data_IF_880556480462
#
_entry.id   IF_880556480462
#
_cell.length_a   1.000
_cell.length_b   1.000
_cell.length_c   1.000
_cell.angle_alpha   90.00
_cell.angle_beta   90.00
_cell.angle_gamma   90.00
#
_symmetry.space_group_name_H-M   'P 1'
#
loop_
_entity.id
_entity.type
_entity.pdbx_description
1 polymer ?
#
# COMPACT_ATOMS: atom_id res chain seq x y z
N UNK A 1 -31.76 34.68 0.89
CA UNK A 1 -31.08 33.27 2.02
C UNK A 1 -32.08 32.37 1.80
N UNK A 2 -32.23 31.60 0.99
CA UNK A 2 -33.47 30.64 0.20
C UNK A 2 -32.63 29.28 1.38
N UNK A 3 -34.28 29.52 2.89
CA UNK A 3 -33.85 28.53 3.90
C UNK A 3 -34.03 26.99 3.53
N UNK A 4 -33.18 26.13 3.11
CA UNK A 4 -33.00 25.06 2.07
C UNK A 4 -34.27 24.18 3.11
N UNK A 5 -35.40 23.75 2.31
CA UNK A 5 -36.60 23.70 3.37
C UNK A 5 -36.09 21.83 3.20
N UNK A 6 -36.44 22.09 5.13
CA UNK A 6 -36.40 20.15 5.20
C UNK A 6 -37.33 19.33 4.60
N UNK A 7 -36.68 18.05 3.80
CA UNK A 7 -37.72 17.55 3.25
C UNK A 7 -38.68 17.12 4.63
N UNK A 8 -40.05 16.87 4.13
CA UNK A 8 -40.68 16.65 4.96
C UNK A 8 -40.95 15.23 5.75
N UNK A 9 -39.95 14.52 5.77
CA UNK A 9 -39.76 12.74 6.05
C UNK A 9 -37.99 12.52 6.80
N UNK A 10 -37.19 13.46 6.04
CA UNK A 10 -35.89 13.37 6.70
C UNK A 10 -35.88 12.65 8.28
N UNK A 11 -35.23 11.49 8.40
CA UNK A 11 -34.33 11.32 9.35
C UNK A 11 -33.65 11.97 10.11
N UNK A 12 -33.05 11.97 11.74
CA UNK A 12 -32.14 12.61 12.16
C UNK A 12 -30.84 12.70 11.82
N UNK A 13 -30.48 11.32 11.05
CA UNK A 13 -29.62 10.81 10.61
C UNK A 13 -29.11 11.37 8.84
N UNK A 14 -30.08 10.79 8.08
CA UNK A 14 -30.10 11.67 7.26
C UNK A 14 -30.00 13.43 7.37
N UNK A 15 -30.42 14.08 8.36
CA UNK A 15 -30.23 15.52 8.40
C UNK A 15 -28.70 15.81 8.84
N UNK A 16 -27.86 14.94 9.47
CA UNK A 16 -26.65 15.25 10.24
C UNK A 16 -26.07 14.60 8.79
N UNK A 17 -26.11 13.73 7.96
CA UNK A 17 -25.29 13.43 6.28
C UNK A 17 -25.47 15.13 5.67
N UNK A 18 -26.78 14.96 5.48
CA UNK A 18 -26.69 16.46 4.35
C UNK A 18 -25.94 17.69 4.87
N UNK A 19 -26.63 17.88 6.22
CA UNK A 19 -25.63 19.21 6.79
C UNK A 19 -23.84 19.14 7.08
N UNK A 20 -23.26 17.89 7.55
CA UNK A 20 -22.02 17.69 7.71
C UNK A 20 -21.24 17.29 6.46
N UNK A 21 -21.42 16.76 5.43
CA UNK A 21 -20.92 15.99 4.06
C UNK A 21 -19.73 16.67 4.11
N UNK A 22 -19.53 17.85 3.86
CA UNK A 22 -18.71 18.68 3.30
C UNK A 22 -17.54 18.81 4.31
N UNK A 23 -17.84 19.10 5.87
CA UNK A 23 -17.01 19.17 6.74
C UNK A 23 -16.26 17.50 7.20
N UNK A 24 -16.91 16.47 6.69
CA UNK A 24 -16.87 15.27 6.90
C UNK A 24 -15.50 15.07 5.67
N UNK A 25 -16.17 15.38 4.70
CA UNK A 25 -14.90 15.43 3.31
C UNK A 25 -13.48 16.28 3.85
N UNK A 26 -13.53 17.49 4.76
CA UNK A 26 -12.06 17.95 4.94
C UNK A 26 -11.44 17.28 6.15
N UNK A 27 -12.17 16.35 7.12
CA UNK A 27 -11.54 15.18 7.76
C UNK A 27 -10.41 14.58 7.55
N UNK A 28 -10.35 14.13 5.78
CA UNK A 28 -9.28 13.11 5.41
C UNK A 28 -8.41 14.06 4.86
N UNK A 29 -8.17 15.71 5.20
CA UNK A 29 -6.95 16.65 4.96
C UNK A 29 -6.15 16.74 5.58
N UNK A 30 -5.25 15.42 6.23
CA UNK A 30 -3.66 15.30 6.89
C UNK A 30 -4.19 16.00 8.42
N UNK A 31 -4.02 17.05 9.02
CA UNK A 31 -4.16 17.68 10.21
C UNK A 31 -5.35 18.49 10.23
N UNK A 32 -6.26 18.32 9.27
CA UNK A 32 -7.45 18.87 9.50
C UNK A 32 -8.90 17.53 10.40
N UNK A 33 -8.23 17.05 10.33
CA UNK A 33 -8.76 15.40 10.77
C UNK A 33 -8.69 15.44 12.19
N UNK A 34 -7.80 15.89 12.86
CA UNK A 34 -7.90 15.90 14.02
C UNK A 34 -8.37 17.13 14.67
N UNK A 35 -8.63 18.29 13.74
CA UNK A 35 -8.98 19.75 14.45
C UNK A 35 -10.89 19.46 14.00
N UNK A 36 -11.31 18.74 13.05
CA UNK A 36 -12.63 18.45 12.93
C UNK A 36 -13.07 17.28 14.21
N UNK A 37 -12.06 16.55 14.22
CA UNK A 37 -12.79 15.33 15.25
C UNK A 37 -13.03 16.68 16.47
N UNK A 38 -12.38 17.44 16.90
CA UNK A 38 -12.27 17.26 18.51
C UNK A 38 -13.34 18.86 18.42
N UNK A 39 -13.57 19.59 16.70
CA UNK A 39 -14.46 20.65 16.57
C UNK A 39 -15.97 20.36 16.65
N UNK A 40 -16.81 19.12 16.26
CA UNK A 40 -18.00 18.69 15.85
C UNK A 40 -18.40 17.13 16.48
N UNK A 41 -18.14 17.46 17.75
CA UNK A 41 -18.53 16.29 18.82
C UNK A 41 -20.02 15.71 18.68
N UNK A 42 -20.88 16.35 18.33
CA UNK A 42 -22.61 16.30 18.42
C UNK A 42 -22.95 15.49 16.91
N UNK A 43 -21.56 15.78 15.79
CA UNK A 43 -21.78 14.90 14.23
C UNK A 43 -21.66 13.50 14.66
N UNK A 44 -22.75 12.37 14.24
CA UNK A 44 -22.25 10.98 14.67
C UNK A 44 -21.28 10.91 13.04
N UNK A 45 -21.79 11.35 12.36
CA UNK A 45 -21.05 11.54 10.58
C UNK A 45 -19.72 11.50 10.61
N UNK A 46 -19.51 13.25 11.15
CA UNK A 46 -18.12 13.62 10.79
C UNK A 46 -17.44 12.88 11.89
N UNK A 47 -17.75 12.47 13.37
CA UNK A 47 -17.07 11.57 13.90
C UNK A 47 -16.41 10.10 13.26
N UNK A 48 -17.16 9.08 12.58
CA UNK A 48 -17.01 8.42 11.53
C UNK A 48 -15.73 9.20 10.18
N UNK A 49 -15.97 9.41 9.84
CA UNK A 49 -14.77 9.92 8.99
C UNK A 49 -13.53 10.33 9.52
N UNK A 50 -13.53 11.82 10.53
CA UNK A 50 -12.37 12.12 11.02
C UNK A 50 -11.52 11.28 11.84
N UNK A 51 -12.37 10.23 12.59
CA UNK A 51 -11.22 8.95 13.30
C UNK A 51 -10.76 7.95 11.93
N UNK A 52 -11.25 8.38 10.89
CA UNK A 52 -10.43 7.47 9.93
C UNK A 52 -9.33 8.62 9.26
N UNK A 53 -9.76 9.12 9.07
CA UNK A 53 -8.45 10.90 8.56
C UNK A 53 -7.93 10.70 9.90
N UNK A 54 -8.25 10.45 10.85
CA UNK A 54 -6.89 10.92 11.67
C UNK A 54 -5.99 9.93 11.90
N UNK A 55 -6.01 8.32 11.45
CA UNK A 55 -5.59 6.97 11.29
C UNK A 55 -4.66 6.98 10.61
N UNK A 56 -5.26 7.34 9.26
CA UNK A 56 -4.36 7.84 8.18
C UNK A 56 -3.33 9.11 8.32
N UNK A 57 -3.77 9.77 8.88
CA UNK A 57 -2.63 10.87 9.24
C UNK A 57 -1.69 10.42 9.93
N UNK A 58 -2.03 9.91 11.18
CA UNK A 58 -0.71 9.25 12.09
C UNK A 58 0.18 8.25 11.26
N UNK A 59 -0.31 7.42 10.26
CA UNK A 59 0.33 6.21 9.21
C UNK A 59 0.93 7.09 8.38
N UNK A 60 0.97 8.12 8.04
CA UNK A 60 1.68 9.06 6.81
C UNK A 60 2.79 9.45 7.81
N UNK A 61 3.01 9.84 8.82
CA UNK A 61 4.22 9.98 9.61
C UNK A 61 5.44 9.38 9.51
N UNK A 62 5.20 7.68 9.77
CA UNK A 62 6.29 7.02 9.95
C UNK A 62 6.76 6.73 8.70
N UNK A 63 5.84 6.22 7.80
CA UNK A 63 5.65 5.81 6.37
C UNK A 63 6.60 7.22 5.43
N UNK A 64 6.43 8.45 5.89
CA UNK A 64 6.79 9.46 5.27
C UNK A 64 8.52 9.22 5.83
N UNK A 65 9.21 9.14 6.66
CA UNK A 65 10.74 8.97 7.11
C UNK A 65 11.02 7.23 6.27
N UNK A 66 10.35 6.93 5.80
CA UNK A 66 11.46 5.63 5.68
C UNK A 66 11.62 5.73 3.55
N UNK A 67 13.22 6.00 3.77
CA UNK A 67 13.17 5.82 2.55
C UNK A 67 13.42 4.47 1.75
N UNK A 68 12.94 5.40 0.04
CA UNK A 68 12.40 4.22 -0.96
C UNK A 68 11.23 3.72 -0.42
N UNK A 69 11.21 2.22 0.19
CA UNK A 69 9.85 1.81 0.46
C UNK A 69 8.68 2.86 0.82
N UNK A 70 8.85 3.78 1.58
CA UNK A 70 8.07 4.69 2.39
C UNK A 70 7.30 5.54 1.20
N UNK A 71 7.69 5.95 -0.06
CA UNK A 71 7.32 6.53 -0.83
C UNK A 71 6.00 5.55 -1.18
N UNK A 72 6.13 4.39 -1.97
CA UNK A 72 5.19 3.22 -2.10
C UNK A 72 4.23 3.38 -1.46
N UNK A 73 4.43 3.29 -0.02
CA UNK A 73 3.47 3.13 1.13
C UNK A 73 2.57 4.42 1.19
N UNK A 74 3.35 5.69 1.01
CA UNK A 74 2.13 6.83 0.74
C UNK A 74 1.59 7.22 -0.37
N UNK A 75 1.75 6.50 -1.37
CA UNK A 75 0.59 6.35 -2.44
C UNK A 75 -0.85 5.42 -2.06
N UNK A 76 -0.57 4.72 -1.16
CA UNK A 76 -1.66 3.87 -0.31
C UNK A 76 -2.28 4.90 0.22
N UNK A 77 -1.35 5.42 1.67
CA UNK A 77 -2.07 6.08 2.58
C UNK A 77 -3.11 7.52 1.55
N UNK A 78 -2.08 7.95 0.41
CA UNK A 78 -2.65 9.07 -0.25
C UNK A 78 -4.36 8.54 -0.91
N UNK A 79 -4.19 7.35 -1.72
CA UNK A 79 -5.55 6.46 -2.14
C UNK A 79 -6.59 6.26 -1.18
N UNK A 80 -6.00 5.87 0.21
CA UNK A 80 -7.19 5.52 1.16
C UNK A 80 -7.95 7.08 1.50
N UNK A 81 -7.14 8.18 1.67
CA UNK A 81 -7.34 9.63 2.12
C UNK A 81 -8.48 10.23 1.04
N UNK A 82 -8.17 9.84 -0.28
CA UNK A 82 -8.97 10.57 -1.32
C UNK A 82 -10.37 9.54 -1.42
N UNK A 83 -10.47 7.95 -1.07
CA UNK A 83 -11.83 7.18 -1.05
C UNK A 83 -12.34 7.43 0.31
N UNK A 84 -12.26 7.72 1.23
CA UNK A 84 -12.56 8.10 2.23
C UNK A 84 -12.86 10.04 1.91
N UNK A 85 -12.54 10.70 1.55
CA UNK A 85 -13.50 12.00 1.25
C UNK A 85 -14.25 11.75 0.07
N UNK A 86 -14.04 10.75 -0.58
CA UNK A 86 -15.41 10.62 -1.93
C UNK A 86 -16.22 9.97 -1.17
N UNK A 87 -16.87 9.12 -0.01
CA UNK A 87 -17.20 8.69 0.74
C UNK A 87 -18.30 9.55 1.34
N UNK A 88 -17.05 10.44 2.07
CA UNK A 88 -17.70 11.65 2.89
C UNK A 88 -18.77 12.37 2.26
N UNK A 89 -17.93 12.79 0.96
CA UNK A 89 -18.64 13.77 0.06
C UNK A 89 -19.75 13.49 -0.24
N UNK A 90 -19.97 11.95 -0.76
CA UNK A 90 -21.30 11.51 -0.89
C UNK A 90 -22.33 10.63 0.04
N UNK A 91 -22.14 11.42 0.93
CA UNK A 91 -22.98 10.90 2.43
C UNK A 91 -22.47 9.86 2.68
N UNK A 92 -21.81 8.94 2.76
CA UNK A 92 -21.57 7.43 2.76
C UNK A 92 -20.90 7.04 3.59
N UNK A 93 -21.22 6.52 5.03
CA UNK A 93 -20.14 6.05 6.17
C UNK A 93 -19.49 4.41 5.41
N UNK A 94 -18.61 4.65 4.82
CA UNK A 94 -17.76 3.32 4.33
C UNK A 94 -16.79 3.68 4.76
N UNK A 95 -16.30 2.44 5.41
CA UNK A 95 -14.94 2.12 5.62
C UNK A 95 -13.77 2.60 4.53
N UNK A 96 -12.49 3.03 4.91
CA UNK A 96 -11.34 3.20 4.16
C UNK A 96 -11.15 1.57 4.11
N UNK A 97 -10.78 0.72 3.01
CA UNK A 97 -10.27 -0.88 3.30
C UNK A 97 -8.90 -0.29 4.23
N UNK A 98 -8.51 -1.49 5.28
CA UNK A 98 -7.23 -1.34 6.37
C UNK A 98 -7.72 -0.72 6.97
N UNK A 99 -8.15 0.62 7.01
CA UNK A 99 -8.42 1.84 8.32
C UNK A 99 -9.97 1.68 8.99
N UNK A 100 -11.36 0.95 8.05
CA UNK A 100 -12.48 0.31 9.25
C UNK A 100 -11.72 -0.30 10.11
N UNK A 101 -11.14 -1.74 9.83
CA UNK A 101 -11.25 -2.28 10.78
C UNK A 101 -9.96 -1.10 12.44
N UNK A 102 -9.27 -1.03 11.49
CA UNK A 102 -8.74 -0.24 13.19
C UNK A 102 -9.59 0.55 13.65
N UNK A 103 -10.06 1.57 12.75
CA UNK A 103 -11.52 2.50 13.42
C UNK A 103 -12.37 2.16 14.75
N UNK A 104 -12.53 0.68 14.19
CA UNK A 104 -13.52 -0.27 15.42
C UNK A 104 -12.92 -1.33 16.10
N UNK A 105 -11.39 -1.38 16.01
CA UNK A 105 -10.87 -1.76 17.25
C UNK A 105 -10.95 -3.49 16.59
N UNK A 106 -10.98 -3.72 15.56
CA UNK A 106 -11.34 -4.98 15.02
C UNK A 106 -9.45 -5.16 14.93
N UNK A 107 -8.69 -4.40 14.17
CA UNK A 107 -7.16 -4.52 14.03
C UNK A 107 -6.38 -3.67 14.73
N UNK A 108 -5.41 -4.17 15.40
CA UNK A 108 -4.20 -3.20 15.62
C UNK A 108 -3.45 -2.40 14.67
N UNK A 109 -2.76 -1.56 15.07
CA UNK A 109 -1.85 -1.02 14.66
C UNK A 109 -0.63 -1.86 14.51
N UNK A 110 -0.13 -2.81 15.23
CA UNK A 110 0.66 -3.92 15.61
C UNK A 110 0.42 -4.70 14.42
N UNK A 111 -0.97 -5.12 13.92
CA UNK A 111 -1.13 -6.18 13.14
C UNK A 111 -1.22 -5.48 11.56
N UNK A 112 -1.71 -4.40 11.31
CA UNK A 112 -0.50 -3.58 10.18
C UNK A 112 0.09 -3.58 9.76
N UNK A 113 1.30 -3.63 11.02
CA UNK A 113 2.36 -3.16 10.67
C UNK A 113 3.67 -4.87 10.38
N UNK A 114 2.85 -5.44 11.02
CA UNK A 114 2.93 -7.12 10.90
C UNK A 114 2.91 -7.78 9.16
N UNK A 115 1.50 -7.12 9.27
CA UNK A 115 1.19 -7.37 7.67
C UNK A 115 2.71 -6.65 6.46
N UNK A 116 2.56 -5.49 6.77
CA UNK A 116 3.73 -4.86 5.92
C UNK A 116 4.89 -5.26 6.31
N UNK A 117 5.72 -5.54 7.37
CA UNK A 117 6.92 -6.09 7.66
C UNK A 117 6.76 -7.21 6.92
N UNK A 118 5.88 -8.42 7.03
CA UNK A 118 5.76 -9.63 6.67
C UNK A 118 5.77 -9.35 4.88
N UNK A 119 5.12 -8.86 4.22
CA UNK A 119 4.91 -8.57 3.00
C UNK A 119 6.80 -7.89 2.66
N UNK A 120 7.32 -6.86 3.29
CA UNK A 120 8.36 -6.42 3.51
C UNK A 120 9.59 -7.16 2.96
N UNK A 121 9.54 -8.24 4.25
CA UNK A 121 10.50 -9.70 4.41
C UNK A 121 10.50 -10.47 3.32
N UNK A 122 9.17 -10.77 2.64
CA UNK A 122 9.09 -11.41 1.17
C UNK A 122 9.89 -11.06 0.33
N UNK A 123 9.49 -9.56 -0.01
CA UNK A 123 9.95 -8.97 -1.31
C UNK A 123 11.47 -8.67 -1.13
N UNK A 124 12.04 -8.32 0.23
CA UNK A 124 14.01 -8.88 0.22
C UNK A 124 14.04 -9.91 0.24
N UNK A 125 13.15 -10.95 0.49
CA UNK A 125 13.94 -12.36 0.49
C UNK A 125 13.97 -12.85 -0.55
N UNK A 126 12.53 -12.34 -1.68
CA UNK A 126 12.73 -12.26 -3.29
C UNK A 126 13.81 -11.66 -4.35
N UNK A 127 14.61 -10.86 -3.34
CA UNK A 127 15.32 -10.10 -3.88
C UNK A 127 16.82 -10.91 -3.76
N UNK A 128 16.84 -11.07 -2.73
CA UNK A 128 18.17 -11.93 -2.41
C UNK A 128 17.95 -13.27 -2.68
N UNK A 129 18.12 -13.73 -4.04
CA UNK A 129 18.56 -15.20 -5.18
C UNK A 129 19.46 -15.57 -4.44
N UNK A 130 19.57 -16.61 -4.02
CA UNK A 130 21.22 -17.66 -3.68
C UNK A 130 22.25 -16.98 -5.15
N UNK A 131 22.99 -16.89 -4.97
CA UNK A 131 23.96 -16.73 -6.19
C UNK A 131 24.68 -18.37 -6.31
N UNK A 132 23.68 -19.32 -6.67
CA UNK A 132 24.10 -20.35 -7.62
C UNK A 132 25.54 -20.48 -7.66
N UNK A 133 26.12 -20.93 -7.09
CA UNK A 133 27.97 -20.87 -7.22
C UNK A 133 28.14 -21.53 -8.47
N UNK A 134 28.72 -21.32 -9.73
CA UNK A 134 29.08 -21.82 -10.65
C UNK A 134 29.83 -23.01 -10.19
N UNK A 135 29.10 -24.36 -10.33
CA UNK A 135 29.78 -25.52 -10.28
C UNK A 135 30.83 -25.31 -11.48
N UNK A 136 32.31 -25.37 -10.82
CA UNK A 136 33.14 -25.49 -12.14
C UNK A 136 33.01 -27.37 -11.97
N UNK A 137 32.39 -27.26 -13.21
CA UNK A 137 32.40 -28.58 -14.18
C UNK A 137 33.46 -28.58 -14.27
N UNK A 138 34.14 -29.95 -13.72
CA UNK A 138 35.46 -30.69 -14.12
C UNK A 138 35.17 -31.01 -15.33
N UNK A 139 36.16 -30.38 -16.17
CA UNK A 139 36.41 -30.24 -17.56
C UNK A 139 37.43 -31.22 -17.46
N UNK A 140 36.79 -32.87 -17.50
CA UNK A 140 37.46 -34.20 -17.74
C UNK A 140 37.79 -33.91 -19.52
N UNK A 141 39.20 -33.34 -19.68
CA UNK A 141 39.84 -33.19 -20.56
C UNK A 141 40.02 -35.00 -21.15
N UNK A 142 38.72 -35.15 -22.12
CA UNK A 142 38.31 -36.29 -22.97
C UNK A 142 40.20 -36.12 -24.18
N UNK A 143 41.29 -36.39 -23.32
CA UNK A 143 42.36 -37.03 -24.57
C UNK A 143 42.20 -37.73 -25.48
N UNK A 144 41.66 -37.06 -26.93
CA UNK A 144 41.83 -38.24 -27.89
C UNK A 144 43.15 -38.21 -28.48
N UNK A 145 43.37 -39.61 -28.86
CA UNK A 145 44.75 -39.12 -29.34
C UNK A 145 44.86 -38.85 -30.43
N UNK A 146 46.28 -38.71 -30.97
CA UNK A 146 46.71 -38.28 -31.92
C UNK A 146 46.37 -39.06 -33.28
N UNK A 147 46.04 -38.28 -34.56
CA UNK A 147 45.99 -39.15 -35.38
C UNK A 147 47.11 -39.97 -36.28
N UNK A 148 46.87 -40.97 -36.41
CA UNK A 148 47.97 -41.95 -37.46
C UNK A 148 48.54 -41.22 -38.29
N UNK A 149 49.36 -40.85 -38.28
CA UNK A 149 50.76 -40.60 -39.17
C UNK A 149 50.93 -41.46 -40.37
N UNK A 150 50.15 -41.28 -41.37
CA UNK A 150 50.37 -42.21 -42.50
C UNK A 150 51.49 -41.60 -43.04
N UNK A 151 52.45 -42.49 -43.16
CA UNK A 151 53.92 -42.18 -43.58
C UNK A 151 53.92 -43.11 -44.70
N UNK A 152 52.66 -42.63 -46.00
CA UNK A 152 52.83 -42.52 -47.52
C UNK A 152 54.78 -42.32 -47.97
N UNK A 153 55.57 -43.48 -48.45
CA UNK A 153 57.09 -43.46 -48.42
C UNK A 153 56.24 -42.73 -50.34
N UNK A 154 57.70 -41.65 -50.39
CA UNK A 154 57.49 -41.35 -52.41
C UNK A 154 58.25 -42.01 -52.83
N UNK A 155 57.17 -42.47 -54.24
CA UNK A 155 57.69 -43.11 -55.13
C UNK A 155 58.68 -42.66 -56.17
N UNK A 156 60.18 -43.23 -56.32
CA UNK A 156 61.03 -42.65 -57.06
C UNK A 156 60.46 -42.41 -58.36
N UNK A 157 60.74 -41.18 -58.82
CA UNK A 157 60.39 -40.95 -60.72
C UNK A 157 61.67 -40.83 -61.58
N UNK A 158 62.06 -40.67 -62.67
CA UNK A 158 61.55 -42.16 -63.64
C UNK A 158 62.77 -42.65 -63.53
#
# INVERSE_FOLDING_TARGET
METAQTPPNETPEQADIRINKDVAAFSYVWIMSVIIYFSRKDSSFIRYHSKQGIILFLLSIPVSLIPGIGSYLMFIVVAGMLLGFLNAANGQMRDVPLVGPLSRGEMSLSDVLHILMNWLKKVVASTKKPQAKPETGSVTVVSTPPPAVDTKTPNPIP
#
